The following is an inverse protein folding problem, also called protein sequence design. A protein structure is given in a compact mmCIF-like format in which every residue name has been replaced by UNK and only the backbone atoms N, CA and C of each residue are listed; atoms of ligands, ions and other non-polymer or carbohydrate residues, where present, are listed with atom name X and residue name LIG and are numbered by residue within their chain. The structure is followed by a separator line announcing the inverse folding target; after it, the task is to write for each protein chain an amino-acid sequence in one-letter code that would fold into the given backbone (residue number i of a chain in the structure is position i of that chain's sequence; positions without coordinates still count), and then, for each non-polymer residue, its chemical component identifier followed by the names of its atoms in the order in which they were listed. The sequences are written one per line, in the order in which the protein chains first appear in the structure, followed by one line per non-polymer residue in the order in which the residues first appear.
data_IF_841094445288
#
_entry.id   IF_841094445288
#
_cell.length_a   1.000
_cell.length_b   1.000
_cell.length_c   1.000
_cell.angle_alpha   90.00
_cell.angle_beta   90.00
_cell.angle_gamma   90.00
#
_symmetry.space_group_name_H-M   'P 1'
#
loop_
_entity.id
_entity.type
_entity.pdbx_description
1 polymer ?
#
# COMPACT_ATOMS: atom_id res chain seq x y z
N UNK A 1 31.58 36.89 10.92
CA UNK A 1 29.97 36.16 10.77
C UNK A 1 30.39 34.83 10.29
N UNK A 2 30.32 33.56 11.08
CA UNK A 2 29.86 32.52 9.95
C UNK A 2 28.22 32.39 9.90
N UNK A 3 28.35 31.92 8.68
CA UNK A 3 26.92 31.26 8.49
C UNK A 3 26.68 30.32 9.61
N UNK A 4 25.31 30.99 10.20
CA UNK A 4 24.43 29.82 10.97
C UNK A 4 24.46 28.83 10.03
N UNK A 5 24.70 27.50 10.17
CA UNK A 5 24.07 26.31 9.30
C UNK A 5 22.86 26.59 9.25
N UNK A 6 21.88 26.97 8.36
CA UNK A 6 20.51 26.81 7.88
C UNK A 6 19.79 25.48 8.45
N UNK A 7 19.61 25.11 9.62
CA UNK A 7 18.73 24.28 9.98
C UNK A 7 17.51 23.81 9.28
N UNK A 8 17.34 23.04 8.28
CA UNK A 8 16.47 22.64 7.23
C UNK A 8 15.20 22.84 7.97
N UNK A 9 14.10 23.36 7.41
CA UNK A 9 12.80 23.50 8.25
C UNK A 9 11.81 22.18 8.27
N UNK A 10 11.35 22.01 9.45
CA UNK A 10 11.17 20.84 9.83
C UNK A 10 9.96 20.69 9.13
N UNK A 11 10.00 19.50 8.61
CA UNK A 11 9.19 18.63 7.30
C UNK A 11 8.34 17.22 7.79
N UNK A 12 7.12 17.29 7.42
CA UNK A 12 6.46 15.85 7.33
C UNK A 12 6.13 15.00 6.24
N UNK A 13 6.26 13.84 5.81
CA UNK A 13 6.02 13.25 4.95
C UNK A 13 4.53 11.71 5.30
N UNK A 14 3.27 12.40 4.97
CA UNK A 14 2.55 11.37 5.33
C UNK A 14 2.46 10.14 4.11
N UNK A 15 2.85 8.92 4.77
CA UNK A 15 3.03 8.45 3.71
C UNK A 15 1.47 7.01 3.85
N UNK A 16 1.01 6.27 3.09
CA UNK A 16 -0.19 5.30 2.83
C UNK A 16 0.81 4.47 2.35
N UNK A 17 1.26 3.52 2.91
CA UNK A 17 1.70 1.99 2.60
C UNK A 17 1.14 1.21 1.80
N UNK A 18 1.29 0.47 0.94
CA UNK A 18 0.44 -0.48 -0.19
C UNK A 18 -0.15 -1.53 0.26
N UNK A 19 -1.79 -1.42 0.20
CA UNK A 19 -2.10 -2.63 0.68
C UNK A 19 -2.81 -3.38 -0.16
N UNK A 20 -3.40 -4.28 0.29
CA UNK A 20 -4.07 -5.60 -0.82
C UNK A 20 -5.25 -5.01 -1.29
N UNK A 21 -5.94 -4.34 -1.14
CA UNK A 21 -7.26 -3.70 -1.86
C UNK A 21 -6.62 -2.43 -3.10
N UNK A 22 -6.37 -2.77 -4.12
CA UNK A 22 -6.08 -1.51 -5.28
C UNK A 22 -7.36 -0.61 -5.29
N UNK A 23 -8.70 -0.60 -4.72
CA UNK A 23 -9.76 -0.24 -5.36
C UNK A 23 -10.57 0.90 -4.29
N UNK A 24 -9.69 0.75 -3.23
CA UNK A 24 -10.65 1.32 -1.96
C UNK A 24 -9.42 2.90 -1.62
N UNK A 25 -9.18 4.02 -2.16
CA UNK A 25 -8.44 5.12 -1.66
C UNK A 25 -8.56 5.05 -0.45
N UNK A 26 -7.81 5.48 1.27
CA UNK A 26 -7.58 5.55 1.87
C UNK A 26 -7.47 7.02 2.50
N UNK A 27 -8.35 8.10 2.84
CA UNK A 27 -7.93 9.54 2.72
C UNK A 27 -7.29 9.91 4.06
N UNK A 28 -6.53 9.24 4.94
CA UNK A 28 -6.23 9.74 6.00
C UNK A 28 -4.82 10.65 6.17
N UNK A 29 -3.64 10.62 5.05
CA UNK A 29 -2.59 11.38 4.71
C UNK A 29 -2.79 11.97 4.16
N UNK A 30 -3.67 12.27 2.94
CA UNK A 30 -4.52 13.84 2.30
C UNK A 30 -5.12 14.74 3.47
N UNK A 31 -5.79 13.74 5.07
CA UNK A 31 -6.33 14.76 5.68
C UNK A 31 -5.26 15.48 6.69
N UNK A 32 -4.68 14.71 7.45
CA UNK A 32 -3.55 14.73 8.20
C UNK A 32 -2.89 15.74 7.54
N UNK A 33 -2.38 16.01 5.90
CA UNK A 33 -1.87 16.75 5.36
C UNK A 33 -1.94 17.45 5.81
N UNK A 34 -3.33 18.15 4.76
CA UNK A 34 -4.11 19.45 4.86
C UNK A 34 -4.62 20.01 6.36
N UNK A 35 -4.21 19.38 7.55
CA UNK A 35 -4.67 20.00 8.53
C UNK A 35 -3.19 20.58 9.29
N UNK A 36 -2.30 19.35 8.93
CA UNK A 36 -0.46 20.14 9.08
C UNK A 36 -0.36 21.65 8.72
N UNK A 37 -0.84 21.43 7.00
CA UNK A 37 -0.93 22.27 6.37
C UNK A 37 -1.30 24.09 6.90
N UNK A 38 -2.72 23.51 7.87
CA UNK A 38 -3.44 24.50 8.25
C UNK A 38 -2.72 24.91 9.77
N UNK A 39 -2.03 24.59 10.25
CA UNK A 39 -1.11 24.92 11.64
C UNK A 39 0.38 25.94 10.89
N UNK A 40 0.78 25.52 9.80
CA UNK A 40 1.67 26.37 9.50
C UNK A 40 3.06 25.39 8.90
N UNK A 41 2.97 23.93 9.53
CA UNK A 41 3.48 22.74 9.06
C UNK A 41 4.02 22.27 7.78
N UNK A 42 4.91 22.62 7.50
CA UNK A 42 5.77 21.84 5.88
C UNK A 42 5.26 20.29 5.60
N UNK A 43 3.91 20.09 4.86
CA UNK A 43 3.80 18.65 4.99
C UNK A 43 3.62 18.59 3.69
N UNK A 44 3.91 16.91 3.20
CA UNK A 44 3.48 16.70 2.01
C UNK A 44 2.70 14.94 2.09
N UNK A 45 2.61 13.89 1.43
CA UNK A 45 1.90 13.03 1.29
C UNK A 45 2.67 12.54 0.35
N UNK A 46 2.92 11.21 0.53
CA UNK A 46 3.22 9.52 -1.02
C UNK A 46 2.23 8.53 -0.64
N UNK A 47 1.62 8.64 -1.54
CA UNK A 47 0.49 7.03 -1.57
C UNK A 47 1.94 6.14 -2.55
N UNK A 48 2.88 5.27 -1.67
CA UNK A 48 3.35 4.50 -2.05
C UNK A 48 2.48 2.48 -2.74
N UNK A 49 1.19 2.70 -1.81
CA UNK A 49 0.40 1.72 -2.64
C UNK A 49 0.14 2.24 -3.68
N UNK A 50 -0.45 3.08 -4.64
CA UNK A 50 -0.36 3.64 -6.03
C UNK A 50 0.88 3.35 -6.47
N UNK A 51 1.69 4.38 -6.26
CA UNK A 51 3.26 4.28 -7.07
C UNK A 51 3.30 2.89 -7.05
N UNK A 52 3.71 1.69 -6.15
CA UNK A 52 3.88 0.43 -6.30
C UNK A 52 3.27 -0.23 -7.51
N UNK A 53 2.10 0.04 -7.49
CA UNK A 53 1.15 -0.91 -8.80
C UNK A 53 1.20 -0.30 -9.92
N UNK A 54 1.59 1.07 -9.50
CA UNK A 54 1.71 1.57 -11.08
C UNK A 54 2.97 1.62 -11.31
N UNK A 55 4.48 0.86 -10.98
CA UNK A 55 5.48 0.63 -11.49
C UNK A 55 5.39 -0.95 -11.79
N UNK A 56 4.74 -1.51 -11.32
CA UNK A 56 4.67 -2.83 -11.31
C UNK A 56 3.54 -3.21 -12.94
N UNK A 57 2.32 -2.55 -12.70
CA UNK A 57 1.73 -3.03 -14.06
C UNK A 57 1.90 -1.70 -14.96
N UNK A 58 3.37 -2.37 -15.47
CA UNK A 58 3.91 -1.78 -16.46
C UNK A 58 4.74 -2.96 -18.05
N UNK A 59 4.82 -2.93 -19.19
CA UNK A 59 5.50 -3.94 -19.84
C UNK A 59 6.61 -4.27 -19.22
N UNK A 60 7.23 -3.55 -18.65
CA UNK A 60 8.80 -3.97 -18.06
C UNK A 60 8.32 -4.48 -16.53
N UNK A 61 7.48 -4.36 -15.85
CA UNK A 61 6.93 -5.07 -14.86
C UNK A 61 6.34 -6.27 -15.13
N UNK A 62 5.26 -6.42 -16.01
CA UNK A 62 5.22 -7.29 -16.28
C UNK A 62 6.07 -8.78 -16.96
N UNK A 63 7.41 -7.91 -17.62
CA UNK A 63 8.74 -8.96 -17.66
C UNK A 63 9.02 -9.46 -16.67
N UNK A 64 9.14 -8.96 -15.20
CA UNK A 64 9.63 -9.26 -13.87
C UNK A 64 8.93 -10.18 -13.15
N UNK A 65 7.83 -9.81 -13.10
CA UNK A 65 6.38 -10.84 -12.76
C UNK A 65 6.59 -12.26 -13.23
N UNK A 66 6.79 -12.31 -14.92
CA UNK A 66 7.21 -13.75 -15.85
C UNK A 66 8.29 -14.45 -14.93
N UNK A 67 9.23 -13.75 -15.12
CA UNK A 67 10.41 -13.94 -14.11
C UNK A 67 10.45 -14.67 -12.70
N UNK A 68 9.50 -14.22 -12.29
CA UNK A 68 9.48 -15.05 -10.40
C UNK A 68 8.32 -16.09 -11.00
N UNK A 69 7.52 -15.50 -11.93
CA UNK A 69 6.22 -16.93 -12.25
C UNK A 69 7.41 -18.17 -12.62
N UNK A 70 7.77 -18.28 -13.78
CA UNK A 70 8.58 -18.99 -14.39
C UNK A 70 9.74 -19.80 -13.08
N UNK A 71 10.61 -18.95 -12.15
CA UNK A 71 11.02 -19.39 -11.50
C UNK A 71 10.89 -20.59 -10.45
N UNK A 72 9.08 -20.81 -10.70
CA UNK A 72 8.04 -21.19 -9.56
C UNK A 72 8.20 -22.88 -10.29
N UNK A 73 8.33 -24.07 -9.85
CA UNK A 73 7.84 -25.24 -10.01
C UNK A 73 6.47 -25.41 -10.58
N UNK A 74 6.09 -26.29 -11.91
CA UNK A 74 5.34 -26.00 -12.41
C UNK A 74 3.93 -26.54 -11.92
N UNK A 75 4.46 -27.56 -11.38
CA UNK A 75 3.35 -27.97 -10.21
C UNK A 75 2.62 -27.36 -8.89
N UNK A 76 3.29 -26.25 -8.87
CA UNK A 76 3.21 -25.30 -7.79
C UNK A 76 2.57 -23.56 -8.13
N UNK A 77 2.31 -23.75 -9.35
CA UNK A 77 1.52 -22.28 -10.09
C UNK A 77 -0.36 -22.64 -9.97
N UNK A 78 -0.41 -21.80 -9.71
CA UNK A 78 -2.43 -21.30 -9.55
C UNK A 78 -3.01 -21.28 -10.89
N UNK A 79 -3.78 -21.49 -10.92
CA UNK A 79 -4.53 -21.76 -12.40
C UNK A 79 -4.33 -19.90 -12.81
N UNK A 80 -4.91 -19.03 -12.10
CA UNK A 80 -3.82 -17.72 -12.57
C UNK A 80 -2.47 -17.47 -13.09
N UNK A 81 -1.47 -18.24 -12.41
CA UNK A 81 -0.30 -17.91 -12.85
C UNK A 81 0.24 -18.44 -14.11
N UNK A 82 -0.81 -19.82 -14.87
CA UNK A 82 -0.74 -20.65 -15.57
C UNK A 82 -1.37 -20.06 -16.72
N UNK A 83 -2.41 -19.02 -16.50
CA UNK A 83 -3.09 -18.47 -17.53
C UNK A 83 -2.38 -16.83 -17.76
N UNK A 84 -1.69 -16.20 -16.85
CA UNK A 84 -0.79 -15.18 -17.10
C UNK A 84 0.38 -15.47 -17.83
N UNK A 85 1.00 -17.00 -17.95
CA UNK A 85 2.08 -17.77 -18.65
C UNK A 85 1.90 -17.96 -19.87
N UNK A 86 0.85 -18.42 -20.05
CA UNK A 86 -0.23 -18.32 -21.47
C UNK A 86 -0.21 -17.49 -22.60
N UNK A 87 -0.94 -16.44 -21.96
CA UNK A 87 -1.51 -14.82 -22.22
C UNK A 87 -0.74 -14.33 -22.44
N UNK A 88 0.99 -14.25 -21.88
CA UNK A 88 1.85 -13.44 -21.05
C UNK A 88 1.62 -11.71 -22.72
N UNK A 89 1.88 -12.40 -23.85
CA UNK A 89 2.09 -11.17 -25.01
C UNK A 89 0.64 -10.45 -24.58
N UNK A 90 -0.35 -10.58 -24.16
CA UNK A 90 -1.61 -10.12 -24.58
C UNK A 90 -1.16 -9.20 -23.08
N UNK A 91 -0.70 -9.57 -21.79
CA UNK A 91 -1.20 -8.61 -20.96
C UNK A 91 0.06 -7.69 -20.78
N UNK A 92 1.67 -7.92 -21.06
CA UNK A 92 2.56 -7.26 -21.95
C UNK A 92 1.74 -5.98 -23.17
N UNK A 93 0.95 -6.50 -23.66
CA UNK A 93 0.31 -5.51 -24.74
C UNK A 93 -0.46 -4.41 -24.26
N UNK A 94 -1.27 -5.22 -23.21
CA UNK A 94 -2.79 -4.60 -23.11
C UNK A 94 -2.62 -3.65 -21.87
N UNK A 95 -1.49 -3.67 -20.19
CA UNK A 95 -1.73 -3.39 -19.51
C UNK A 95 -1.56 -1.89 -19.51
N UNK A 96 -0.57 -1.66 -20.01
CA UNK A 96 -0.47 0.48 -20.04
C UNK A 96 -1.32 0.78 -20.41
N UNK A 97 -2.20 0.73 -21.56
CA UNK A 97 -3.18 1.15 -22.21
C UNK A 97 -4.51 1.41 -21.09
N UNK A 98 -4.46 0.20 -20.63
CA UNK A 98 -5.78 -0.38 -19.04
C UNK A 98 -5.36 0.57 -18.36
N UNK A 99 -4.16 1.01 -18.04
CA UNK A 99 -3.71 1.68 -16.91
C UNK A 99 -4.19 2.94 -17.53
N UNK A 100 -3.93 3.51 -18.43
CA UNK A 100 -4.68 4.74 -18.82
C UNK A 100 -5.80 5.02 -18.92
N UNK A 101 -6.58 4.00 -19.65
CA UNK A 101 -7.96 3.88 -19.46
C UNK A 101 -8.68 4.37 -17.75
N UNK A 102 -8.02 3.34 -17.10
CA UNK A 102 -8.42 3.90 -15.72
C UNK A 102 -8.15 4.95 -14.96
N UNK A 103 -6.91 5.68 -15.70
CA UNK A 103 -6.52 6.78 -15.28
C UNK A 103 -7.27 7.78 -15.79
N UNK A 104 -8.27 7.46 -17.01
CA UNK A 104 -8.83 8.41 -17.53
C UNK A 104 -8.26 8.91 -18.77
N UNK A 105 -7.00 8.82 -18.90
CA UNK A 105 -5.84 9.38 -19.57
C UNK A 105 -6.62 9.07 -20.93
N UNK A 106 -6.85 7.69 -21.82
CA UNK A 106 -7.86 7.41 -22.64
C UNK A 106 -8.99 6.81 -22.33
N UNK A 107 -10.18 7.27 -23.19
CA UNK A 107 -11.47 7.12 -22.78
C UNK A 107 -12.18 5.73 -24.05
N UNK A 108 -11.11 6.09 -25.04
CA UNK A 108 -11.54 5.65 -26.50
C UNK A 108 -11.27 4.37 -26.25
N UNK A 109 -10.63 3.62 -25.42
CA UNK A 109 -10.15 1.99 -25.14
C UNK A 109 -11.88 1.37 -24.21
N UNK A 110 -12.89 2.09 -24.22
CA UNK A 110 -13.57 1.53 -23.46
C UNK A 110 -14.55 0.79 -24.13
N UNK A 111 -14.62 0.92 -25.76
CA UNK A 111 -15.33 0.34 -26.18
C UNK A 111 -14.50 -1.05 -26.53
N UNK A 112 -13.73 -1.28 -26.88
CA UNK A 112 -12.58 -2.53 -27.18
C UNK A 112 -12.85 -2.98 -25.79
N UNK A 113 -12.59 -2.37 -24.28
CA UNK A 113 -12.51 -3.32 -23.59
C UNK A 113 -14.37 -3.62 -22.81
N UNK A 114 -15.81 -2.93 -23.52
CA UNK A 114 -16.24 -3.52 -23.27
C UNK A 114 -16.84 -4.91 -24.42
N UNK A 115 -16.42 -4.74 -25.37
CA UNK A 115 -16.21 -5.98 -26.57
C UNK A 115 -15.78 -6.81 -26.08
N UNK A 116 -14.69 -7.59 -24.68
CA UNK A 116 -14.66 -8.23 -24.30
C UNK A 116 -13.35 -8.83 -25.20
N UNK A 117 -13.11 -8.28 -26.78
CA UNK A 117 -11.77 -9.02 -27.34
C UNK A 117 -10.24 -8.30 -27.44
N UNK A 118 -10.51 -7.32 -26.02
CA UNK A 118 -8.99 -6.78 -26.06
C UNK A 118 -8.26 -7.13 -25.01
N UNK A 119 -9.01 -7.52 -23.25
CA UNK A 119 -8.15 -7.98 -22.36
C UNK A 119 -7.33 -8.97 -22.84
N UNK A 120 -6.97 -10.41 -21.75
CA UNK A 120 -6.99 -11.71 -21.77
C UNK A 120 -7.65 -11.60 -20.31
N UNK A 121 -8.77 -12.51 -20.43
CA UNK A 121 -9.89 -13.00 -19.51
C UNK A 121 -9.17 -14.13 -18.35
N UNK A 122 -8.90 -14.05 -17.07
CA UNK A 122 -8.46 -15.02 -16.73
C UNK A 122 -9.55 -15.39 -15.77
N UNK A 123 -9.02 -16.14 -14.60
CA UNK A 123 -10.33 -16.71 -13.65
C UNK A 123 -11.22 -16.23 -13.05
N UNK A 124 -10.95 -14.70 -12.69
CA UNK A 124 -11.43 -13.75 -12.34
C UNK A 124 -13.06 -12.94 -12.96
N UNK A 125 -12.92 -13.37 -14.39
CA UNK A 125 -13.83 -13.43 -15.71
C UNK A 125 -15.41 -14.57 -15.19
N UNK A 126 -14.56 -15.70 -14.86
CA UNK A 126 -15.42 -16.75 -14.70
C UNK A 126 -16.89 -16.41 -14.15
N UNK A 127 -17.03 -15.75 -12.93
CA UNK A 127 -18.02 -15.04 -12.66
C UNK A 127 -19.01 -14.38 -13.36
N UNK A 128 -18.53 -13.94 -14.52
CA UNK A 128 -19.82 -13.42 -15.58
C UNK A 128 -20.49 -14.30 -16.12
N UNK A 129 -19.83 -15.62 -16.39
CA UNK A 129 -20.18 -16.39 -16.86
C UNK A 129 -21.63 -17.34 -16.25
N UNK A 130 -21.70 -16.96 -15.09
CA UNK A 130 -22.27 -17.84 -14.15
C UNK A 130 -24.04 -17.03 -14.26
N UNK A 131 -24.01 -15.88 -14.95
CA UNK A 131 -25.26 -15.04 -15.00
C UNK A 131 -25.61 -15.26 -16.45
N UNK A 132 -24.79 -15.84 -17.41
CA UNK A 132 -25.47 -16.16 -18.91
C UNK A 132 -26.74 -17.00 -18.61
N UNK A 133 -27.79 -16.13 -18.45
CA UNK A 133 -28.83 -16.59 -18.70
C UNK A 133 -29.82 -17.56 -20.10
N UNK A 134 -28.94 -17.81 -21.19
CA UNK A 134 -29.22 -18.15 -21.71
C UNK A 134 -30.12 -17.81 -22.82
N UNK A 135 -31.30 -16.78 -22.39
CA UNK A 135 -32.07 -15.79 -23.26
C UNK A 135 -31.24 -14.41 -23.67
N UNK A 136 -30.72 -14.06 -23.62
CA UNK A 136 -29.91 -12.76 -23.01
C UNK A 136 -28.38 -12.94 -24.11
N UNK A 137 -27.96 -12.26 -24.79
CA UNK A 137 -26.57 -12.33 -25.64
C UNK A 137 -25.99 -11.52 -25.02
N UNK A 138 -26.07 -11.05 -23.19
CA UNK A 138 -24.78 -10.36 -22.78
C UNK A 138 -25.03 -10.85 -21.42
N UNK A 139 -24.26 -11.55 -20.45
CA UNK A 139 -24.29 -12.30 -19.26
C UNK A 139 -24.62 -10.63 -18.30
N UNK A 140 -23.93 -9.53 -19.08
CA UNK A 140 -23.73 -8.39 -18.07
C UNK A 140 -25.26 -7.25 -18.09
N UNK A 141 -25.69 -7.76 -18.92
CA UNK A 141 -26.91 -6.56 -19.28
C UNK A 141 -28.08 -6.51 -17.99
N UNK A 142 -28.22 -7.53 -17.33
CA UNK A 142 -28.75 -7.23 -16.15
C UNK A 142 -28.29 -6.37 -14.65
N UNK A 143 -27.11 -6.29 -15.01
CA UNK A 143 -26.34 -5.43 -13.61
C UNK A 143 -25.89 -4.27 -14.42
N UNK A 144 -25.65 -4.07 -15.74
CA UNK A 144 -25.38 -3.03 -16.27
C UNK A 144 -26.17 -2.18 -17.06
N UNK A 145 -27.63 -2.47 -17.22
CA UNK A 145 -28.65 -2.16 -17.39
C UNK A 145 -28.70 -0.29 -18.02
N UNK A 146 -28.84 0.66 -17.70
CA UNK A 146 -28.14 2.04 -17.66
C UNK A 146 -26.86 2.51 -17.47
N UNK A 147 -26.19 1.47 -16.98
CA UNK A 147 -24.60 1.76 -17.17
C UNK A 147 -23.74 2.32 -18.02
N UNK A 148 -23.64 2.86 -18.74
CA UNK A 148 -22.49 3.40 -20.00
C UNK A 148 -21.81 2.54 -20.33
N UNK A 149 -21.31 2.22 -21.37
CA UNK A 149 -20.02 1.37 -21.83
C UNK A 149 -18.94 2.02 -21.03
N UNK A 150 -18.45 3.19 -20.59
CA UNK A 150 -17.37 3.17 -19.91
C UNK A 150 -17.33 2.61 -18.42
N UNK A 151 -18.88 2.38 -17.58
CA UNK A 151 -18.93 1.54 -16.20
C UNK A 151 -18.16 0.15 -16.29
N UNK A 152 -19.26 -0.86 -17.61
CA UNK A 152 -18.66 -1.90 -17.92
C UNK A 152 -17.33 -1.89 -18.31
N UNK A 153 -16.63 -1.34 -19.42
CA UNK A 153 -15.18 -1.29 -19.40
C UNK A 153 -14.56 -1.26 -18.07
N UNK A 154 -14.41 -0.24 -17.13
CA UNK A 154 -14.60 0.13 -16.02
C UNK A 154 -14.43 -1.26 -14.89
N UNK A 155 -15.23 -1.91 -15.71
CA UNK A 155 -15.36 -3.27 -14.28
C UNK A 155 -14.69 -4.18 -14.88
N UNK A 156 -14.69 -4.66 -16.03
CA UNK A 156 -13.70 -5.92 -17.08
C UNK A 156 -12.29 -5.71 -16.66
N UNK A 157 -11.90 -3.97 -16.62
CA UNK A 157 -10.27 -3.35 -16.69
C UNK A 157 -10.45 -3.98 -15.25
N UNK A 158 -10.90 -3.96 -13.88
CA UNK A 158 -10.99 -4.24 -12.39
C UNK A 158 -10.65 -5.73 -12.37
N UNK A 159 -11.56 -6.24 -13.08
CA UNK A 159 -11.15 -8.18 -12.87
C UNK A 159 -10.02 -8.62 -13.73
N UNK A 160 -9.80 -7.62 -14.90
CA UNK A 160 -8.51 -7.99 -15.75
C UNK A 160 -7.54 -7.49 -14.64
N UNK A 161 -7.27 -6.29 -14.00
CA UNK A 161 -6.18 -5.87 -12.35
C UNK A 161 -6.16 -7.16 -11.32
N UNK A 162 -7.29 -7.59 -10.65
CA UNK A 162 -7.75 -8.58 -9.99
C UNK A 162 -6.66 -9.70 -10.58
N UNK A 163 -7.19 -10.24 -12.01
CA UNK A 163 -6.34 -11.39 -12.27
C UNK A 163 -4.73 -11.40 -11.97
N UNK A 164 -4.30 -10.18 -12.24
CA UNK A 164 -2.69 -9.95 -12.17
C UNK A 164 -2.44 -9.47 -10.87
N UNK A 165 -3.33 -9.21 -10.07
CA UNK A 165 -3.16 -9.35 -8.42
C UNK A 165 -3.02 -10.77 -7.74
N UNK A 166 -3.76 -11.61 -8.01
CA UNK A 166 -3.55 -12.97 -8.17
C UNK A 166 -2.38 -13.58 -8.12
N UNK A 167 -1.41 -13.55 -9.72
CA UNK A 167 -0.69 -13.55 -9.97
C UNK A 167 0.68 -13.43 -9.57
N UNK A 168 0.62 -11.73 -8.73
CA UNK A 168 1.08 -11.28 -7.88
C UNK A 168 1.51 -11.88 -6.32
N UNK A 169 0.38 -12.11 -6.22
CA UNK A 169 0.47 -13.29 -4.97
C UNK A 169 0.94 -14.42 -5.18
N UNK A 170 0.22 -15.19 -6.19
CA UNK A 170 0.75 -16.89 -5.96
C UNK A 170 2.09 -16.88 -6.70
N UNK A 171 2.53 -15.75 -7.57
CA UNK A 171 4.23 -15.49 -8.48
C UNK A 171 5.38 -15.28 -7.19
N UNK A 172 4.99 -14.27 -6.48
CA UNK A 172 5.87 -13.00 -6.50
C UNK A 172 6.06 -12.83 -4.70
N UNK A 173 4.76 -12.97 -4.61
CA UNK A 173 4.75 -12.34 -2.49
C UNK A 173 3.25 -13.00 -2.27
N UNK A 174 3.66 -14.20 -1.97
CA UNK A 174 2.33 -15.12 -0.94
C UNK A 174 1.82 -13.68 0.40
N UNK A 175 2.55 -13.29 0.91
CA UNK A 175 2.51 -12.36 1.72
C UNK A 175 2.22 -11.12 1.53
N UNK A 176 1.43 -10.66 0.15
CA UNK A 176 0.66 -9.58 -0.05
C UNK A 176 -1.30 -10.28 0.18
N UNK A 177 -1.51 -11.64 0.78
CA UNK A 177 -2.34 -11.99 1.18
C UNK A 177 -2.70 -11.98 2.62
N UNK A 178 -2.88 -11.06 2.89
CA UNK A 178 -3.17 -10.98 4.57
C UNK A 178 -4.53 -10.42 5.36
N UNK A 179 -5.90 -11.15 3.98
CA UNK A 179 -7.10 -11.29 5.20
C UNK A 179 -7.01 -12.22 6.61
N UNK A 180 -5.52 -12.85 6.31
CA UNK A 180 -5.49 -13.70 7.28
C UNK A 180 -4.84 -13.44 8.41
N UNK A 181 -4.26 -12.06 8.16
CA UNK A 181 -3.53 -11.55 10.02
C UNK A 181 -4.72 -11.04 10.89
N UNK A 182 -5.61 -10.16 9.76
CA UNK A 182 -6.74 -9.42 10.75
C UNK A 182 -7.94 -10.82 11.56
N UNK A 183 -8.16 -12.10 10.51
CA UNK A 183 -8.61 -13.41 11.43
C UNK A 183 -7.59 -14.15 12.16
N UNK A 184 -6.57 -13.92 11.76
CA UNK A 184 -5.24 -14.47 12.96
C UNK A 184 -5.52 -13.88 14.65
N UNK A 185 -5.64 -12.28 14.24
CA UNK A 185 -5.90 -11.63 15.64
C UNK A 185 -7.27 -11.79 16.23
N UNK A 186 -8.11 -11.87 15.86
CA UNK A 186 -9.65 -12.92 16.36
C UNK A 186 -9.65 -14.27 17.18
N UNK A 187 -8.01 -14.66 16.97
CA UNK A 187 -8.39 -16.03 17.34
C UNK A 187 -6.94 -16.24 18.22
N UNK A 188 -7.15 -15.61 19.79
CA UNK A 188 -7.05 -15.72 20.95
C UNK A 188 -5.51 -16.04 20.87
N UNK A 189 -4.43 -15.38 20.60
CA UNK A 189 -2.65 -15.14 20.84
C UNK A 189 -2.26 -15.56 19.49
N UNK A 190 -2.49 -13.85 19.00
CA UNK A 190 -1.78 -13.64 17.81
C UNK A 190 -0.36 -12.94 18.15
N UNK A 191 0.57 -13.61 18.04
CA UNK A 191 2.02 -13.35 18.30
C UNK A 191 2.37 -12.51 17.47
N UNK A 192 3.29 -11.53 17.69
CA UNK A 192 4.28 -10.90 16.42
C UNK A 192 5.25 -11.59 15.94
N UNK A 193 5.61 -12.54 16.23
CA UNK A 193 6.14 -13.97 15.44
C UNK A 193 6.34 -13.93 13.77
N UNK A 194 5.05 -14.38 13.58
CA UNK A 194 4.91 -14.50 11.90
C UNK A 194 5.08 -13.06 11.24
N UNK A 195 5.03 -11.85 11.74
CA UNK A 195 5.59 -10.84 10.94
C UNK A 195 6.79 -10.64 11.25
N UNK A 196 7.63 -10.87 12.44
CA UNK A 196 9.01 -10.70 13.10
C UNK A 196 9.96 -11.91 11.50
N UNK A 197 9.47 -12.42 11.41
CA UNK A 197 9.98 -13.94 10.45
C UNK A 197 9.84 -13.38 8.89
N UNK A 198 8.43 -12.43 8.36
CA UNK A 198 8.37 -12.48 7.34
C UNK A 198 9.14 -10.99 6.77
N UNK A 199 9.82 -10.09 8.01
CA UNK A 199 10.25 -9.13 8.25
C UNK A 199 11.80 -9.52 7.84
N UNK A 200 12.15 -10.45 8.44
CA UNK A 200 14.03 -10.81 8.19
C UNK A 200 14.19 -11.97 6.93
N UNK A 201 13.00 -12.09 6.61
CA UNK A 201 12.82 -13.00 5.70
C UNK A 201 13.86 -12.27 4.37
N UNK A 202 14.58 -12.82 2.95
CA UNK A 202 14.87 -11.90 1.62
C UNK A 202 13.59 -11.28 1.43
N UNK A 203 14.24 -9.74 0.68
CA UNK A 203 13.09 -9.28 0.08
C UNK A 203 12.66 -9.88 -0.96
N UNK A 204 11.41 -10.01 -1.39
CA UNK A 204 10.64 -9.90 -2.52
C UNK A 204 10.66 -8.89 -3.63
N UNK A 205 10.60 -9.36 -5.09
CA UNK A 205 10.33 -8.30 -5.82
C UNK A 205 9.32 -6.85 -5.35
N UNK A 206 8.19 -7.33 -4.61
CA UNK A 206 7.61 -6.51 -4.10
C UNK A 206 8.13 -5.60 -3.24
N UNK A 207 9.03 -6.00 -2.33
CA UNK A 207 9.59 -5.25 -0.64
C UNK A 207 11.65 -4.67 -1.71
N UNK A 208 11.68 -4.90 -2.68
CA UNK A 208 12.24 -4.50 -4.00
C UNK A 208 11.86 -2.98 -4.39
N UNK A 209 10.89 -3.27 -4.89
CA UNK A 209 10.41 -1.90 -5.56
C UNK A 209 9.81 -1.24 -4.58
N UNK A 210 9.43 -1.33 -3.58
CA UNK A 210 8.75 -0.33 -2.41
C UNK A 210 9.69 0.30 -1.89
N UNK A 211 11.23 -0.69 -1.52
CA UNK A 211 12.12 0.10 -1.20
C UNK A 211 12.84 0.90 -1.74
N UNK A 212 12.65 0.83 -3.48
CA UNK A 212 13.63 1.88 -4.31
C UNK A 212 12.13 3.13 -4.47
N UNK A 213 10.96 3.38 -4.31
CA UNK A 213 10.21 3.85 -4.40
C UNK A 213 10.22 4.79 -2.98
N UNK A 214 10.37 3.98 -2.08
CA UNK A 214 10.96 4.96 -0.42
C UNK A 214 12.10 5.47 -0.89
N UNK A 215 12.97 5.13 -1.21
CA UNK A 215 14.41 5.72 -1.58
C UNK A 215 14.01 7.32 -2.44
N UNK A 216 13.31 6.86 -3.23
CA UNK A 216 12.95 8.29 -4.04
C UNK A 216 11.99 9.37 -3.12
N UNK A 217 11.11 8.68 -2.60
CA UNK A 217 10.34 9.26 -1.62
C UNK A 217 10.68 10.37 -0.76
N UNK A 218 11.73 9.78 -0.42
CA UNK A 218 12.94 10.01 1.09
C UNK A 218 13.65 11.45 0.16
N UNK A 219 14.39 11.18 -0.78
CA UNK A 219 14.79 11.87 -1.61
C UNK A 219 14.38 13.01 -2.54
N UNK A 220 13.04 13.11 -2.91
CA UNK A 220 12.04 13.74 -3.35
C UNK A 220 12.32 14.92 -2.03
N UNK A 221 11.22 14.40 -0.91
CA UNK A 221 10.49 15.34 0.23
C UNK A 221 12.34 15.53 1.02
N UNK A 222 12.76 14.62 1.13
CA UNK A 222 14.00 15.34 2.48
C UNK A 222 12.92 15.40 3.87
N UNK A 223 12.11 14.72 3.99
CA UNK A 223 11.86 15.09 5.61
C UNK A 223 11.96 14.71 6.80
N UNK A 224 12.02 15.38 7.68
CA UNK A 224 12.17 15.48 9.03
C UNK A 224 11.57 14.47 10.04
N UNK A 225 10.19 13.37 9.68
CA UNK A 225 9.26 13.16 9.99
C UNK A 225 8.52 12.45 8.94
N UNK A 226 8.76 11.21 9.20
CA UNK A 226 7.55 10.25 7.92
C UNK A 226 6.74 10.01 9.19
N UNK A 227 4.83 10.15 8.77
CA UNK A 227 4.05 9.34 9.21
C UNK A 227 3.75 8.11 8.48
N UNK A 228 3.69 7.01 9.18
CA UNK A 228 2.96 5.62 8.26
C UNK A 228 1.37 5.94 8.88
N UNK A 229 0.32 5.95 7.49
CA UNK A 229 -1.00 5.15 7.95
C UNK A 229 -0.87 4.29 7.65
N UNK A 230 -1.32 3.60 8.83
CA UNK A 230 -1.78 1.75 8.40
C UNK A 230 -3.46 1.84 8.84
N UNK A 231 -3.86 1.96 7.98
CA UNK A 231 -5.76 1.73 8.60
C UNK A 231 -6.19 0.55 8.70
N UNK A 232 -5.60 -0.93 8.26
CA UNK A 232 -5.97 -2.54 8.52
C UNK A 232 -4.84 -3.05 8.50
N UNK A 233 -4.76 -4.25 9.28
CA UNK A 233 -3.46 -5.05 9.27
C UNK A 233 -2.47 -5.42 8.41
N UNK A 234 -3.22 -5.41 6.89
CA UNK A 234 -2.86 -5.80 5.57
C UNK A 234 -1.83 -4.78 5.30
N UNK A 235 -1.63 -3.87 5.59
CA UNK A 235 -0.35 -2.47 5.58
C UNK A 235 0.64 -2.18 6.64
N UNK A 236 0.68 -3.55 7.91
CA UNK A 236 1.69 -3.62 8.73
C UNK A 236 2.67 -3.62 7.86
N UNK A 237 2.97 -5.09 7.30
CA UNK A 237 4.23 -5.47 6.68
C UNK A 237 4.98 -4.11 5.83
N UNK A 238 4.05 -3.72 5.08
CA UNK A 238 4.86 -2.70 3.60
C UNK A 238 5.19 -1.39 4.77
N UNK A 239 4.61 -1.07 6.06
CA UNK A 239 5.01 -0.12 6.73
C UNK A 239 6.17 -0.53 7.50
N UNK A 240 6.76 -1.40 7.97
CA UNK A 240 7.59 -1.83 8.31
C UNK A 240 8.66 -2.15 7.58
N UNK A 241 8.49 -2.58 6.18
CA UNK A 241 9.58 -2.67 5.22
C UNK A 241 9.66 -1.51 5.25
N UNK A 242 9.10 0.39 4.64
CA UNK A 242 9.19 1.04 4.74
C UNK A 242 9.87 1.85 5.78
N UNK A 243 9.80 1.53 6.96
CA UNK A 243 10.56 1.86 8.19
C UNK A 243 11.93 1.15 8.27
N UNK A 244 12.03 -0.28 7.93
CA UNK A 244 13.70 -0.56 7.37
C UNK A 244 13.85 0.10 6.64
N UNK A 245 13.68 0.15 5.72
CA UNK A 245 14.95 1.04 4.30
C UNK A 245 14.72 2.34 5.25
N UNK A 246 14.01 3.41 5.53
CA UNK A 246 14.49 4.41 6.16
C UNK A 246 15.32 4.68 7.23
N UNK A 247 15.15 3.67 8.14
CA UNK A 247 16.31 3.65 9.11
C UNK A 247 17.50 3.14 8.82
N UNK A 248 17.74 1.96 7.76
CA UNK A 248 19.07 1.89 7.40
C UNK A 248 19.64 2.75 6.58
N UNK A 249 19.02 3.45 5.71
CA UNK A 249 19.17 4.57 5.07
C UNK A 249 19.43 6.15 5.56
N UNK A 250 18.71 6.53 6.52
CA UNK A 250 18.13 7.53 7.02
C UNK A 250 17.96 7.66 8.36
N UNK A 251 18.99 7.36 9.33
CA UNK A 251 18.24 6.97 10.70
C UNK A 251 18.39 8.42 11.20
N UNK A 252 18.34 9.80 11.05
CA UNK A 252 18.13 10.94 11.13
C UNK A 252 16.48 11.58 11.40
N UNK A 253 15.86 10.59 10.16
CA UNK A 253 14.24 10.76 9.99
C UNK A 253 13.80 10.17 10.95
N UNK A 254 12.77 10.66 11.86
CA UNK A 254 11.67 10.31 13.10
C UNK A 254 10.89 9.36 12.12
N UNK A 255 10.16 8.19 12.62
CA UNK A 255 8.88 7.48 11.96
C UNK A 255 8.26 7.41 13.14
N UNK A 256 6.87 7.68 12.76
CA UNK A 256 5.73 7.47 13.56
C UNK A 256 4.55 6.57 12.63
N UNK A 257 3.92 6.19 13.75
CA UNK A 257 2.85 5.12 13.10
C UNK A 257 1.67 5.05 13.63
N UNK A 258 0.52 5.19 12.91
CA UNK A 258 -0.37 5.66 13.12
C UNK A 258 -1.64 4.74 12.47
N UNK A 259 -3.28 5.16 12.60
CA UNK A 259 -4.31 4.81 11.79
C UNK A 259 -5.20 3.69 12.48
N UNK A 260 -6.00 3.17 12.09
CA UNK A 260 -6.83 2.28 12.67
C UNK A 260 -6.41 1.07 12.67
N UNK A 261 -5.56 0.28 12.34
CA UNK A 261 -4.87 -0.64 13.40
C UNK A 261 -4.27 -0.26 14.12
N UNK A 262 -3.51 0.68 14.29
CA UNK A 262 -2.86 1.16 15.82
C UNK A 262 -4.30 1.64 16.92
N UNK A 263 -5.04 1.51 16.49
CA UNK A 263 -6.06 2.19 17.23
C UNK A 263 -7.25 1.01 17.44
N UNK A 264 -7.15 -0.35 17.12
CA UNK A 264 -7.59 -0.97 17.08
C UNK A 264 -6.99 -2.20 18.27
N UNK A 265 -5.53 -2.58 17.49
CA UNK A 265 -5.07 -4.01 17.45
C UNK A 265 -3.70 -3.18 18.48
N UNK A 266 -3.08 -2.59 18.48
CA UNK A 266 -2.16 -2.05 19.25
C UNK A 266 -2.50 -1.33 20.09
N UNK A 267 -3.73 -0.57 20.64
CA UNK A 267 -3.78 0.25 21.07
C UNK A 267 -3.73 -0.43 23.36
N UNK A 268 -3.94 -1.88 23.26
CA UNK A 268 -3.04 -2.31 24.75
C UNK A 268 -1.46 -2.59 24.15
N UNK A 269 -0.77 -1.33 23.91
CA UNK A 269 0.52 -2.35 23.14
C UNK A 269 1.67 -2.62 24.05
N UNK A 270 1.45 -4.29 23.67
CA UNK A 270 2.08 -5.36 24.35
C UNK A 270 3.47 -5.48 23.79
N UNK A 271 3.75 -5.11 22.31
CA UNK A 271 4.60 -5.90 21.40
C UNK A 271 5.60 -4.76 21.39
N UNK A 272 6.74 -4.53 22.24
CA UNK A 272 8.03 -3.93 22.67
C UNK A 272 8.66 -3.97 21.25
N UNK A 273 8.99 -4.88 20.10
CA UNK A 273 9.34 -5.37 18.96
C UNK A 273 8.59 -4.36 17.90
N UNK A 274 7.62 -3.66 17.93
CA UNK A 274 7.03 -2.20 17.28
C UNK A 274 8.17 -1.35 16.92
N UNK A 275 8.71 -1.13 18.28
CA UNK A 275 9.70 0.31 17.88
C UNK A 275 11.36 -0.42 17.45
N UNK A 276 11.48 -1.64 17.06
CA UNK A 276 12.66 -1.61 16.07
C UNK A 276 12.36 -1.01 15.02
N UNK A 277 11.30 -1.00 14.48
CA UNK A 277 10.61 -0.21 13.44
C UNK A 277 10.53 1.00 13.38
N UNK A 278 9.91 1.91 14.10
CA UNK A 278 9.18 2.90 14.54
C UNK A 278 9.31 3.63 15.69
N UNK A 279 9.82 5.50 15.63
CA UNK A 279 10.09 5.46 16.88
C UNK A 279 9.05 6.75 18.19
N UNK A 280 7.91 6.52 17.28
CA UNK A 280 6.56 6.73 17.73
C UNK A 280 5.18 6.52 17.12
N UNK A 281 4.22 6.09 18.24
CA UNK A 281 2.70 5.42 18.05
C UNK A 281 2.22 6.27 18.37
N UNK A 282 1.52 6.66 17.45
CA UNK A 282 0.26 8.22 17.31
C UNK A 282 -1.40 7.32 17.32
N UNK A 283 -2.14 7.37 18.95
CA UNK A 283 -3.47 7.09 18.90
C UNK A 283 -4.52 7.59 18.88
N UNK A 284 -5.63 7.76 18.42
CA UNK A 284 -6.91 8.10 18.37
C UNK A 284 -7.14 8.91 16.70
N UNK A 285 -7.61 10.19 17.12
CA UNK A 285 -7.22 10.79 15.77
C UNK A 285 -6.32 11.57 15.10
N UNK A 286 -5.35 10.81 15.61
CA UNK A 286 -4.04 11.54 14.96
C UNK A 286 -3.68 12.90 15.28
N UNK A 287 -4.46 13.92 14.55
CA UNK A 287 -4.50 15.62 14.67
C UNK A 287 -3.81 16.09 15.86
N UNK A 288 -4.63 15.90 16.89
CA UNK A 288 -4.06 16.72 18.44
C UNK A 288 -2.39 15.82 18.69
N UNK A 289 -2.38 14.53 18.49
CA UNK A 289 -1.60 13.60 19.26
C UNK A 289 0.08 14.00 18.14
N UNK A 290 -0.17 14.53 16.81
CA UNK A 290 0.77 14.93 16.24
C UNK A 290 1.45 16.07 16.56
N UNK A 291 0.49 17.19 16.63
CA UNK A 291 1.05 18.22 17.26
C UNK A 291 1.89 18.31 18.28
N UNK A 292 1.64 17.71 19.37
CA UNK A 292 2.59 17.32 20.86
C UNK A 292 3.70 16.68 19.82
N UNK A 293 3.46 15.61 19.32
CA UNK A 293 4.76 15.06 18.49
C UNK A 293 5.91 16.20 17.69
N UNK A 294 5.27 16.96 17.52
CA UNK A 294 6.03 18.16 16.86
C UNK A 294 6.62 19.00 17.24
N UNK A 295 6.27 19.46 18.65
CA UNK A 295 6.16 19.99 19.59
C UNK A 295 7.34 19.95 20.47
N UNK A 296 7.50 18.40 21.05
CA UNK A 296 8.18 17.36 21.30
C UNK A 296 9.66 17.59 20.18
N UNK A 297 9.52 17.30 18.69
CA UNK A 297 10.54 17.10 18.48
C UNK A 297 11.13 18.27 18.03
N UNK A 298 10.73 19.88 17.88
CA UNK A 298 11.33 20.84 17.76
C UNK A 298 11.66 21.75 19.67
N UNK A 299 12.05 20.67 20.20
CA UNK A 299 12.00 21.11 21.89
C UNK A 299 11.06 22.61 22.21
N UNK A 300 10.69 22.85 21.68
CA UNK A 300 8.93 23.68 21.81
C UNK A 300 8.11 23.15 23.25
N UNK A 301 8.59 22.20 23.82
CA UNK A 301 7.95 21.39 25.37
C UNK A 301 8.98 21.17 26.31
N UNK A 302 8.90 22.05 27.39
CA UNK A 302 9.68 21.81 28.55
C UNK A 302 9.79 20.83 29.13
N UNK A 303 10.82 19.78 29.53
CA UNK A 303 11.30 18.34 29.95
C UNK A 303 10.93 18.22 30.89
N UNK A 304 9.56 18.61 31.20
CA UNK A 304 7.75 18.15 32.26
C UNK A 304 6.51 18.65 32.11
N UNK A 305 6.33 19.16 30.74
CA UNK A 305 5.12 19.10 30.16
C UNK A 305 4.87 17.51 29.77
N UNK A 306 3.69 17.17 29.77
CA UNK A 306 3.52 15.36 29.83
C UNK A 306 3.94 14.77 27.97
N UNK A 307 5.19 14.50 28.63
CA UNK A 307 5.42 13.50 27.30
C UNK A 307 5.89 12.21 28.11
N UNK A 308 4.92 11.50 28.57
CA UNK A 308 4.96 9.99 28.50
C UNK A 308 5.78 9.60 28.81
N UNK A 309 5.39 8.77 30.30
CA UNK A 309 6.74 8.32 30.71
C UNK A 309 7.34 7.26 29.79
N UNK A 310 8.66 7.09 29.63
CA UNK A 310 9.80 6.17 29.25
C UNK A 310 9.81 5.05 30.47
N UNK A 311 8.95 4.01 29.79
CA UNK A 311 9.26 2.69 30.71
C UNK A 311 9.40 2.02 29.61
N UNK A 312 10.80 1.63 29.41
CA UNK A 312 11.67 0.70 28.77
C UNK A 312 11.39 1.04 27.32
N UNK A 313 11.68 2.49 27.06
CA UNK A 313 11.88 2.68 25.61
C UNK A 313 10.61 3.00 25.04
N UNK A 314 9.37 3.59 25.70
CA UNK A 314 8.07 3.85 24.74
C UNK A 314 7.81 5.42 25.18
N UNK A 315 6.94 6.23 23.94
CA UNK A 315 6.71 7.12 23.97
C UNK A 315 5.12 6.87 23.87
N UNK A 316 4.55 7.24 24.71
CA UNK A 316 2.18 6.43 24.40
C UNK A 316 1.62 8.07 24.78
N UNK A 317 0.60 8.05 24.07
CA UNK A 317 -0.46 9.06 23.88
C UNK A 317 -1.40 8.53 24.76
N UNK A 318 -1.29 9.07 26.26
CA UNK A 318 -3.24 8.90 26.53
C UNK A 318 -4.33 10.24 25.91
#
# INVERSE_FOLDING_TARGET
MNPSPTTKPFSVLSVIPPMTQLNTPYPSTAYLTGFLRSRGVTATQEDLALKLVLCLFTPQGMTQIKDKALALPEGKRSASVHFFLDFFERYENTIAPTIAFLQGKDSTLSHRIAGRGFLPEGPRFTALDAYDDGESADPLAWAFGALGQQDRARHLATLYLNDLADVLRDAVDSRFEFVRYGESLAGSQATFEPLANALAAPLTLMDETLQALTLKAIEQHQPSLVLLSVPFPGAVYAAFRIAQCIKRHHPHIHIALGGGFVNTELRELTEPRVFDYVDFVTLDSGERPLLALLEHLQGQRAAGAPAHQLQGGAFRFR
#
